data_IF_900703395896
#
_entry.id   IF_900703395896
#
_cell.length_a   1.000
_cell.length_b   1.000
_cell.length_c   1.000
_cell.angle_alpha   90.00
_cell.angle_beta   90.00
_cell.angle_gamma   90.00
#
_symmetry.space_group_name_H-M   'P 1'
#
loop_
_entity.id
_entity.type
_entity.pdbx_description
1 polymer ?
#
# COMPACT_ATOMS: atom_id res chain seq x y z
N UNK A 1 13.17 18.00 -1.45
CA UNK A 1 12.80 18.04 -2.85
C UNK A 1 12.48 16.57 -3.27
N UNK A 2 10.85 16.79 -4.01
CA UNK A 2 10.44 15.72 -4.31
C UNK A 2 10.90 15.33 -6.13
N UNK A 3 11.61 14.41 -6.33
CA UNK A 3 11.44 14.25 -8.05
C UNK A 3 10.53 13.38 -8.03
N UNK A 4 9.80 13.35 -9.59
CA UNK A 4 9.09 12.63 -10.00
C UNK A 4 9.52 11.61 -10.68
N UNK A 5 9.61 10.37 -9.78
CA UNK A 5 10.46 9.28 -10.70
C UNK A 5 9.13 8.25 -10.90
N UNK A 6 9.75 7.22 -11.31
CA UNK A 6 8.78 5.78 -11.55
C UNK A 6 8.53 5.11 -9.91
N UNK A 7 9.41 4.88 -9.39
CA UNK A 7 9.83 4.70 -8.26
C UNK A 7 8.52 5.41 -7.24
N UNK A 8 8.29 6.16 -7.49
CA UNK A 8 7.34 7.50 -6.64
C UNK A 8 5.68 6.74 -7.23
N UNK A 9 5.85 6.83 -8.48
CA UNK A 9 4.46 6.49 -8.88
C UNK A 9 3.71 5.18 -8.64
N UNK A 10 4.67 4.48 -8.98
CA UNK A 10 4.60 2.31 -8.39
C UNK A 10 3.95 2.97 -6.94
N UNK A 11 4.97 3.57 -5.77
CA UNK A 11 4.34 4.01 -4.43
C UNK A 11 3.27 4.29 -4.44
N UNK A 12 2.20 5.58 -5.27
CA UNK A 12 1.25 6.44 -5.05
C UNK A 12 0.42 4.97 -5.59
N UNK A 13 0.85 4.79 -6.76
CA UNK A 13 -0.45 3.59 -7.09
C UNK A 13 -1.05 2.54 -6.17
N UNK A 14 0.11 1.64 -5.58
CA UNK A 14 -0.22 0.82 -4.85
C UNK A 14 -0.72 1.29 -2.91
N UNK A 15 -0.48 2.75 -3.02
CA UNK A 15 -0.80 3.12 -1.98
C UNK A 15 -2.48 3.53 -1.88
N UNK A 16 -3.01 4.43 -3.15
CA UNK A 16 -4.13 4.61 -3.63
C UNK A 16 -5.12 3.75 -3.82
N UNK A 17 -4.62 2.59 -4.09
CA UNK A 17 -5.26 1.34 -4.64
C UNK A 17 -5.96 0.86 -3.01
N UNK A 18 -4.90 0.62 -1.93
CA UNK A 18 -4.91 0.49 -0.66
C UNK A 18 -5.86 1.07 0.08
N UNK A 19 -6.00 2.02 -0.08
CA UNK A 19 -6.54 2.99 0.48
C UNK A 19 -8.38 3.36 0.02
N UNK A 20 -8.11 2.99 -1.30
CA UNK A 20 -9.79 2.92 -1.88
C UNK A 20 -10.14 1.57 -1.17
N UNK A 21 -9.17 0.35 -1.43
CA UNK A 21 -10.15 -0.90 -0.87
C UNK A 21 -10.52 -0.72 0.66
N UNK A 22 -9.61 -0.06 1.61
CA UNK A 22 -9.98 0.27 2.67
C UNK A 22 -11.49 0.77 2.88
N UNK A 23 -11.43 1.86 1.73
CA UNK A 23 -12.65 2.75 1.82
C UNK A 23 -13.77 1.92 1.49
N UNK A 24 -13.80 1.42 0.83
CA UNK A 24 -14.66 0.18 0.15
C UNK A 24 -15.20 -0.68 0.86
N UNK A 25 -14.35 -1.08 1.98
CA UNK A 25 -14.59 -2.17 2.97
C UNK A 25 -14.79 -1.78 4.48
N UNK A 26 -15.08 -0.21 4.73
CA UNK A 26 -16.05 0.38 5.45
C UNK A 26 -17.15 0.42 5.26
N UNK A 27 -17.83 0.75 3.75
CA UNK A 27 -18.78 0.92 3.61
C UNK A 27 -19.48 -0.62 3.02
N UNK A 28 -18.66 -1.61 3.29
CA UNK A 28 -19.41 -2.98 3.45
C UNK A 28 -20.00 -3.31 4.95
N UNK A 29 -20.95 -4.34 5.37
CA UNK A 29 -21.35 -4.78 6.53
C UNK A 29 -20.49 -5.64 6.77
N UNK A 30 -19.61 -6.04 7.32
CA UNK A 30 -18.76 -7.03 7.87
C UNK A 30 -17.18 -6.48 8.44
N UNK A 31 -16.43 -5.68 8.39
CA UNK A 31 -15.42 -5.15 8.61
C UNK A 31 -14.82 -4.24 9.45
N UNK A 32 -15.73 -3.40 9.77
CA UNK A 32 -15.41 -1.87 10.09
C UNK A 32 -13.86 -1.18 10.72
N UNK A 33 -13.64 -2.51 11.88
CA UNK A 33 -12.77 -2.21 12.86
C UNK A 33 -10.85 -2.94 11.19
N UNK A 34 -11.54 -3.58 11.06
CA UNK A 34 -9.78 -3.61 9.50
C UNK A 34 -10.04 -2.74 8.87
N UNK A 35 -11.23 -2.25 8.00
CA UNK A 35 -11.13 -1.26 7.15
C UNK A 35 -10.51 -0.08 8.08
N UNK A 36 -10.66 0.08 9.23
CA UNK A 36 -10.56 1.70 9.56
C UNK A 36 -8.90 1.67 9.14
N UNK A 37 -8.25 0.15 10.12
CA UNK A 37 -7.12 -0.23 10.30
C UNK A 37 -6.05 0.15 8.74
N UNK A 38 -7.20 -0.54 7.71
CA UNK A 38 -6.19 -0.22 6.65
C UNK A 38 -6.38 0.90 6.25
N UNK A 39 -7.32 2.06 6.18
CA UNK A 39 -7.30 3.30 5.88
C UNK A 39 -6.31 4.49 6.45
N UNK A 40 -6.30 4.03 8.03
CA UNK A 40 -5.11 4.83 8.59
C UNK A 40 -3.58 4.36 8.09
N UNK A 41 -3.49 2.98 7.89
CA UNK A 41 -2.14 2.75 7.53
C UNK A 41 -2.13 3.31 5.91
N UNK A 42 -2.67 3.14 5.25
CA UNK A 42 -2.62 3.37 3.76
C UNK A 42 -2.65 4.74 3.43
N UNK A 43 -3.11 5.64 4.39
CA UNK A 43 -2.75 7.08 4.60
C UNK A 43 -1.55 7.41 5.46
N UNK A 44 -1.38 7.01 6.04
CA UNK A 44 -0.22 7.30 7.07
C UNK A 44 1.12 6.89 5.73
N UNK A 45 0.92 5.55 4.93
CA UNK A 45 2.13 5.10 3.99
C UNK A 45 2.21 6.33 2.63
N UNK A 46 1.35 6.80 2.47
CA UNK A 46 1.19 7.95 1.65
C UNK A 46 1.50 9.34 2.28
N UNK A 47 1.24 9.51 2.59
CA UNK A 47 2.11 10.58 3.42
C UNK A 47 3.18 10.59 3.76
N UNK A 48 3.86 9.00 4.55
CA UNK A 48 5.47 9.17 4.35
C UNK A 48 6.23 9.17 3.27
N UNK A 49 5.33 9.21 1.94
CA UNK A 49 6.40 9.23 0.41
C UNK A 49 6.17 11.10 0.27
N UNK A 50 6.24 11.90 1.44
CA UNK A 50 6.30 13.02 1.33
C UNK A 50 6.49 14.10 2.70
N UNK A 51 6.30 13.45 3.75
CA UNK A 51 7.09 14.01 4.83
C UNK A 51 7.65 12.82 5.57
N UNK A 52 9.23 13.65 5.76
CA UNK A 52 10.31 12.92 6.94
C UNK A 52 9.53 13.16 8.26
N UNK A 53 8.90 13.19 8.90
CA UNK A 53 7.88 13.61 10.31
C UNK A 53 7.31 12.29 10.69
N UNK A 54 6.82 11.41 9.49
CA UNK A 54 6.10 10.34 9.97
C UNK A 54 6.84 9.47 10.94
N UNK A 55 6.64 8.75 12.24
CA UNK A 55 6.90 8.07 12.20
C UNK A 55 6.95 6.37 12.11
N UNK A 56 8.31 5.32 11.78
CA UNK A 56 8.41 4.68 10.92
C UNK A 56 8.46 4.76 9.45
N UNK A 57 9.69 4.72 8.38
CA UNK A 57 9.85 4.80 6.92
C UNK A 57 8.33 4.08 5.96
N UNK A 58 8.90 4.32 5.18
CA UNK A 58 7.43 4.21 4.50
C UNK A 58 7.57 2.97 3.76
N UNK A 59 8.74 1.91 3.50
CA UNK A 59 9.12 0.98 3.67
C UNK A 59 8.70 0.14 4.66
N UNK A 60 8.57 0.39 6.17
CA UNK A 60 7.49 -0.39 6.88
C UNK A 60 6.96 -0.56 7.18
N UNK A 61 6.12 0.88 6.48
CA UNK A 61 4.24 1.24 6.57
C UNK A 61 3.78 0.72 5.38
N UNK A 62 4.58 0.21 4.35
CA UNK A 62 4.20 -0.66 3.13
C UNK A 62 4.28 -1.90 3.44
N UNK A 63 4.59 -2.44 4.31
CA UNK A 63 4.62 -3.75 4.81
C UNK A 63 3.22 -3.84 5.43
N UNK A 64 3.25 -2.79 6.34
CA UNK A 64 1.97 -3.43 6.93
C UNK A 64 0.97 -2.87 6.44
N UNK A 65 0.76 -2.05 5.05
CA UNK A 65 -0.33 -1.96 4.46
C UNK A 65 -0.34 -3.00 3.86
N UNK A 66 0.41 -3.89 3.15
CA UNK A 66 0.25 -5.64 2.71
C UNK A 66 -0.06 -6.29 3.74
N UNK A 67 0.40 -6.73 5.22
CA UNK A 67 -0.22 -7.09 6.15
C UNK A 67 -1.92 -7.19 6.20
N UNK A 68 -2.12 -6.15 6.45
CA UNK A 68 -3.46 -5.49 6.60
C UNK A 68 -4.36 -6.13 5.17
N UNK A 69 -3.58 -5.60 3.92
CA UNK A 69 -4.68 -6.41 2.92
C UNK A 69 -4.61 -7.71 2.58
N UNK A 70 -3.60 -8.27 3.25
CA UNK A 70 -3.36 -10.15 3.65
C UNK A 70 -4.50 -10.71 4.51
N UNK A 71 -4.33 -9.82 5.85
CA UNK A 71 -5.51 -10.24 6.54
C UNK A 71 -6.99 -10.08 5.85
N UNK A 72 -7.00 -8.90 5.41
CA UNK A 72 -8.31 -8.83 4.67
C UNK A 72 -8.94 -9.58 4.00
N UNK A 73 -8.17 -10.12 2.87
CA UNK A 73 -8.14 -11.24 1.42
C UNK A 73 -8.27 -12.33 1.90
N UNK A 74 -7.89 -12.96 3.16
CA UNK A 74 -8.33 -14.04 4.22
C UNK A 74 -9.56 -14.11 4.37
N UNK A 75 -10.06 -12.76 4.88
CA UNK A 75 -11.42 -12.82 6.39
C UNK A 75 -12.54 -12.55 5.07
N UNK A 76 -12.69 -11.90 3.73
CA UNK A 76 -13.56 -11.39 3.02
C UNK A 76 -14.37 -12.39 2.47
N UNK A 77 -13.32 -13.28 1.87
CA UNK A 77 -14.13 -14.36 0.67
C UNK A 77 -13.82 -13.52 -0.01
N UNK A 78 -14.32 -14.40 -1.49
CA UNK A 78 -14.70 -14.09 -3.09
C UNK A 78 -14.74 -12.56 -3.45
N UNK A 79 -15.59 -11.94 -2.71
CA UNK A 79 -15.59 -10.23 -2.66
C UNK A 79 -14.92 -9.44 -3.15
N UNK A 80 -14.55 -8.65 -4.00
CA UNK A 80 -13.59 -7.20 -4.01
C UNK A 80 -12.22 -8.21 -4.25
N UNK A 81 -11.93 -9.27 -4.25
CA UNK A 81 -10.51 -9.73 -4.42
C UNK A 81 -9.13 -9.34 -5.57
N UNK A 82 -10.14 -8.49 -6.13
CA UNK A 82 -9.00 -8.08 -7.56
C UNK A 82 -8.20 -6.99 -7.23
N UNK A 83 -9.11 -5.46 -6.36
CA UNK A 83 -8.29 -4.20 -6.18
C UNK A 83 -7.36 -4.62 -5.24
N UNK A 84 -7.80 -5.81 -3.73
CA UNK A 84 -6.91 -6.05 -2.83
C UNK A 84 -5.48 -6.68 -3.36
N UNK A 85 -6.14 -7.66 -4.49
CA UNK A 85 -4.72 -8.31 -5.11
C UNK A 85 -3.42 -7.41 -6.17
N UNK A 86 -4.45 -6.56 -6.83
CA UNK A 86 -3.83 -5.32 -7.32
C UNK A 86 -2.76 -4.68 -6.90
N UNK A 87 -3.30 -4.10 -5.31
CA UNK A 87 -2.45 -3.12 -4.10
C UNK A 87 -1.41 -4.16 -3.89
N UNK A 88 -1.27 -5.32 -3.42
CA UNK A 88 -0.48 -6.53 -3.22
C UNK A 88 0.79 -6.55 -4.00
N UNK A 89 0.34 -6.69 -5.12
CA UNK A 89 1.26 -6.91 -6.00
C UNK A 89 1.91 -5.47 -6.77
N UNK A 90 1.27 -4.42 -6.70
CA UNK A 90 1.95 -3.31 -6.52
C UNK A 90 3.48 -2.93 -5.62
N UNK A 91 2.42 -3.23 -4.57
CA UNK A 91 3.54 -2.90 -3.27
C UNK A 91 4.87 -4.17 -2.58
N UNK A 92 4.07 -5.13 -3.47
CA UNK A 92 5.52 -5.98 -3.49
C UNK A 92 6.30 -5.76 -4.47
N UNK A 93 5.87 -5.40 -5.87
CA UNK A 93 6.76 -4.50 -6.73
C UNK A 93 8.03 -3.90 -6.00
N UNK A 94 7.31 -2.52 -5.69
CA UNK A 94 7.61 -1.17 -5.19
C UNK A 94 8.72 -1.77 -4.00
N UNK A 95 8.38 -2.96 -3.12
CA UNK A 95 9.21 -2.39 -1.70
C UNK A 95 10.66 -3.63 -2.20
N UNK A 96 10.52 -4.31 -3.58
CA UNK A 96 11.59 -5.38 -4.25
C UNK A 96 12.44 -3.88 -4.71
N UNK A 97 11.96 -3.09 -5.31
CA UNK A 97 12.93 -2.10 -6.34
C UNK A 97 13.40 -0.80 -5.16
N UNK A 98 12.55 -0.48 -4.40
CA UNK A 98 13.12 0.35 -3.13
C UNK A 98 14.17 -0.21 -2.16
N UNK A 99 14.24 -1.58 -1.99
CA UNK A 99 15.40 -1.96 -0.91
C UNK A 99 16.64 -2.55 -2.21
N UNK A 100 16.74 -2.42 -3.58
CA UNK A 100 17.53 -2.77 -4.59
C UNK A 100 17.76 -4.44 -4.64
N UNK A 101 16.33 -5.13 -4.61
CA UNK A 101 16.90 -6.52 -4.14
C UNK A 101 16.27 -6.87 -6.06
N UNK A 102 16.24 -6.49 -6.64
CA UNK A 102 15.88 -6.47 -8.27
C UNK A 102 16.39 -5.25 -8.50
N UNK A 103 17.47 -4.86 -9.43
CA UNK A 103 17.91 -3.39 -9.98
C UNK A 103 17.64 -2.96 -11.85
N UNK A 104 16.47 -2.04 -12.03
CA UNK A 104 15.99 -1.85 -13.68
C UNK A 104 16.47 -0.91 -13.62
N UNK A 105 17.53 -0.71 -15.03
CA UNK A 105 17.78 0.77 -15.06
C UNK A 105 16.34 1.44 -15.71
N UNK A 106 16.59 2.48 -14.91
CA UNK A 106 15.64 3.79 -15.06
C UNK A 106 14.64 3.74 -14.22
N UNK A 107 14.43 2.83 -13.72
CA UNK A 107 13.44 2.22 -12.48
C UNK A 107 14.18 2.43 -10.92
N UNK A 108 15.07 2.14 -10.54
CA UNK A 108 16.02 1.75 -9.51
C UNK A 108 17.05 1.60 -9.64
N UNK A 109 18.18 2.70 -9.07
CA UNK A 109 19.25 2.44 -9.55
C UNK A 109 19.48 3.56 -10.78
#
# INVERSE_FOLDING_TARGET
MITLSWLLLIALVGGVLALVDGVLRLRGRGGTVLGIIEVVVAALFLLSLFVTGIPFGSTVLAVAVMIVLVIGLILRGRAAVALTVAALVVLAVWIVLVNDWLIVPGLNG
#
